data_IF_430012989878
#
_entry.id   IF_430012989878
#
_cell.length_a   1.000
_cell.length_b   1.000
_cell.length_c   1.000
_cell.angle_alpha   90.00
_cell.angle_beta   90.00
_cell.angle_gamma   90.00
#
_symmetry.space_group_name_H-M   'P 1'
#
loop_
_entity.id
_entity.type
_entity.pdbx_description
1 polymer ?
#
# COMPACT_ATOMS: atom_id res chain seq x y z
N UNK A 1 14.31 2.66 0.47
CA UNK A 1 15.52 3.56 0.03
C UNK A 1 14.62 3.92 -1.09
N UNK A 2 13.47 5.35 -0.95
CA UNK A 2 12.48 6.03 -2.03
C UNK A 2 13.88 6.17 -2.98
N UNK A 3 13.01 6.15 -4.58
CA UNK A 3 13.60 6.79 -6.23
C UNK A 3 12.55 8.23 -5.97
N UNK A 4 13.20 9.59 -6.30
CA UNK A 4 12.77 10.28 -6.89
C UNK A 4 12.29 10.71 -8.54
N UNK A 5 11.24 10.46 -8.53
CA UNK A 5 10.80 10.79 -10.18
C UNK A 5 9.50 12.18 -10.56
N UNK A 6 10.37 12.78 -11.31
CA UNK A 6 9.57 13.94 -11.81
C UNK A 6 8.71 13.62 -12.75
N UNK A 7 7.45 13.87 -12.92
CA UNK A 7 6.41 13.60 -13.98
C UNK A 7 5.61 14.96 -14.02
N UNK A 8 5.91 15.09 -15.29
CA UNK A 8 4.89 16.46 -15.92
C UNK A 8 5.73 17.66 -15.20
N UNK A 9 4.97 18.17 -13.92
CA UNK A 9 4.74 19.43 -13.07
C UNK A 9 5.08 18.94 -11.76
N UNK A 10 4.93 17.64 -11.72
CA UNK A 10 4.56 16.95 -10.07
C UNK A 10 6.00 15.98 -9.57
N UNK A 11 6.13 16.38 -8.47
CA UNK A 11 7.57 15.40 -7.83
C UNK A 11 6.54 14.49 -7.01
N UNK A 12 7.44 13.28 -7.18
CA UNK A 12 6.89 11.82 -6.50
C UNK A 12 8.43 11.26 -6.58
N UNK A 13 7.91 10.42 -5.19
CA UNK A 13 9.15 9.44 -4.75
C UNK A 13 8.40 7.92 -4.85
N UNK A 14 9.02 6.93 -5.36
CA UNK A 14 8.59 5.43 -6.02
C UNK A 14 9.18 5.18 -4.28
N UNK A 15 8.19 4.27 -3.67
CA UNK A 15 8.48 3.52 -2.24
C UNK A 15 9.16 1.82 -3.08
N UNK A 16 9.71 1.16 -2.58
CA UNK A 16 9.84 -0.59 -3.17
C UNK A 16 8.71 -1.02 -2.97
N UNK A 17 7.88 -0.55 -1.88
CA UNK A 17 6.32 -1.54 -2.01
C UNK A 17 5.36 -1.36 -2.38
N UNK A 18 5.59 -0.58 -3.67
CA UNK A 18 4.95 -0.12 -4.64
C UNK A 18 3.81 0.94 -4.55
N UNK A 19 3.95 1.74 -3.42
CA UNK A 19 3.59 3.03 -2.65
C UNK A 19 4.11 4.23 -3.32
N UNK A 20 3.67 5.29 -3.69
CA UNK A 20 4.03 6.38 -4.29
C UNK A 20 3.91 7.83 -3.72
N UNK A 21 4.58 8.70 -3.57
CA UNK A 21 4.34 9.82 -2.75
C UNK A 21 4.32 10.98 -3.70
N UNK A 22 3.41 12.17 -3.31
CA UNK A 22 3.35 12.94 -3.90
C UNK A 22 3.54 14.12 -3.57
N UNK A 23 4.68 14.27 -3.76
CA UNK A 23 5.61 15.89 -2.39
C UNK A 23 4.70 16.76 -2.87
N UNK A 24 4.70 17.48 -3.49
CA UNK A 24 3.32 18.37 -4.10
C UNK A 24 2.17 19.06 -2.86
N UNK A 25 1.55 17.63 -2.58
CA UNK A 25 0.40 17.56 -2.21
C UNK A 25 0.66 16.91 -0.66
N UNK A 26 1.55 16.50 -0.60
CA UNK A 26 1.52 15.62 1.08
C UNK A 26 0.91 14.40 0.76
N UNK A 27 0.50 13.88 -0.21
CA UNK A 27 -0.36 12.48 -0.63
C UNK A 27 0.40 10.95 -0.81
N UNK A 28 0.09 10.49 -0.28
CA UNK A 28 0.44 8.74 -0.59
C UNK A 28 -0.93 8.27 -1.38
N UNK A 29 -0.15 7.67 -2.35
CA UNK A 29 -0.94 6.98 -3.56
C UNK A 29 -0.49 5.53 -3.20
N UNK A 30 -1.58 4.79 -3.19
CA UNK A 30 -1.82 3.19 -3.53
C UNK A 30 -3.03 2.99 -4.24
N UNK A 31 -2.44 1.64 -4.66
CA UNK A 31 -3.51 0.77 -5.48
C UNK A 31 -3.52 -0.39 -5.12
N UNK A 32 -4.93 -1.31 -5.36
CA UNK A 32 -4.98 -2.64 -5.05
C UNK A 32 -4.52 -2.91 -3.90
N UNK A 33 -5.17 -2.57 -2.90
CA UNK A 33 -4.57 -3.11 -1.35
C UNK A 33 -5.79 -4.21 -1.10
N UNK A 34 -7.15 -3.89 -1.10
CA UNK A 34 -7.53 -5.13 -1.49
C UNK A 34 -8.41 -5.89 -0.50
N UNK A 35 -8.21 -4.70 0.81
CA UNK A 35 -9.09 -4.50 1.94
C UNK A 35 -10.47 -5.29 2.08
N UNK A 36 -10.26 -6.53 3.25
CA UNK A 36 -11.37 -7.51 3.23
C UNK A 36 -11.25 -8.45 2.10
N UNK A 37 -10.31 -8.87 1.20
CA UNK A 37 -10.57 -9.66 0.36
C UNK A 37 -10.29 -11.24 1.24
N UNK A 38 -9.53 -11.29 2.47
CA UNK A 38 -9.10 -12.22 2.86
C UNK A 38 -10.33 -12.73 3.56
N UNK A 39 -11.03 -11.60 4.48
CA UNK A 39 -12.08 -12.00 5.47
C UNK A 39 -13.38 -12.68 4.40
N UNK A 40 -13.51 -12.04 3.36
CA UNK A 40 -14.47 -12.50 2.31
C UNK A 40 -14.21 -14.01 1.66
N UNK A 41 -13.01 -14.23 1.18
CA UNK A 41 -12.65 -15.68 1.01
C UNK A 41 -12.69 -16.58 2.30
N UNK A 42 -12.46 -16.15 3.29
CA UNK A 42 -12.82 -16.94 4.99
C UNK A 42 -14.26 -17.52 5.04
N UNK A 43 -14.79 -16.21 4.86
CA UNK A 43 -16.58 -16.13 5.13
C UNK A 43 -16.87 -17.35 4.24
N UNK A 44 -16.11 -17.78 2.88
CA UNK A 44 -16.85 -18.72 1.83
C UNK A 44 -16.29 -19.66 1.94
N UNK A 45 -15.27 -20.44 3.08
CA UNK A 45 -15.07 -21.38 3.30
C UNK A 45 -14.07 -22.08 2.42
N UNK A 46 -12.95 -20.58 2.30
CA UNK A 46 -11.16 -20.99 2.00
C UNK A 46 -10.24 -20.95 3.08
N UNK A 47 -9.62 -21.98 3.02
CA UNK A 47 -8.63 -22.09 4.46
C UNK A 47 -7.17 -20.68 4.42
N UNK A 48 -7.61 -19.67 4.20
CA UNK A 48 -6.63 -18.59 4.21
C UNK A 48 -6.50 -18.25 5.55
N UNK A 49 -5.31 -18.33 6.19
CA UNK A 49 -4.85 -17.74 7.42
C UNK A 49 -4.99 -16.42 8.27
N UNK A 50 -6.11 -16.19 9.09
CA UNK A 50 -6.35 -15.17 9.56
C UNK A 50 -4.94 -14.13 9.99
N UNK A 51 -4.29 -14.51 10.25
CA UNK A 51 -3.08 -13.39 10.33
C UNK A 51 -2.44 -12.30 9.04
N UNK A 52 -2.92 -12.92 7.73
CA UNK A 52 -3.07 -12.55 6.35
C UNK A 52 -4.23 -11.47 6.09
N UNK A 53 -4.81 -10.91 7.34
CA UNK A 53 -5.33 -10.09 7.01
C UNK A 53 -4.25 -8.67 7.87
N UNK A 54 -3.74 -9.04 8.81
CA UNK A 54 -2.98 -7.84 9.18
C UNK A 54 -1.70 -7.77 8.40
N UNK A 55 -1.43 -8.06 7.61
CA UNK A 55 0.16 -8.28 6.33
C UNK A 55 -0.22 -6.75 5.56
N UNK A 56 -1.59 -6.31 4.93
CA UNK A 56 -1.40 -5.55 4.17
C UNK A 56 -1.99 -4.21 5.24
N UNK A 57 -2.07 -4.21 6.49
CA UNK A 57 -2.32 -2.89 7.33
C UNK A 57 -0.73 -2.61 7.76
N UNK A 58 0.11 -3.50 8.51
CA UNK A 58 1.45 -3.69 8.54
C UNK A 58 2.19 -3.00 7.65
N UNK A 59 1.99 -3.16 5.85
CA UNK A 59 2.53 -2.82 5.10
C UNK A 59 2.03 -1.24 4.83
N UNK A 60 1.03 -0.96 5.12
CA UNK A 60 0.78 0.29 4.77
C UNK A 60 0.86 1.48 5.86
N UNK A 61 1.25 0.68 7.22
CA UNK A 61 1.37 1.82 8.62
C UNK A 61 3.02 1.92 7.79
N UNK A 62 3.89 0.69 7.65
CA UNK A 62 5.52 0.83 7.04
C UNK A 62 5.55 2.36 6.26
N UNK A 63 4.83 2.22 5.14
CA UNK A 63 4.70 3.13 3.71
C UNK A 63 4.49 4.49 4.46
N UNK A 64 3.62 4.39 5.59
CA UNK A 64 3.65 5.76 6.60
C UNK A 64 4.83 6.69 6.98
N UNK A 65 5.36 5.43 7.48
CA UNK A 65 6.29 5.78 8.44
C UNK A 65 7.82 5.89 8.06
N UNK A 66 8.27 5.27 6.81
CA UNK A 66 9.44 5.80 6.05
C UNK A 66 9.82 6.57 5.38
#
# INVERSE_FOLDING_TARGET
>A
MTRSLPIQQSNFELHPSGALYWVDQSMLLISDVHLGKVSHFRKYGAAVPQNAIAANFRLLDATVQD
#
